data_IF_857021957433
#
_entry.id   IF_857021957433
#
_cell.length_a   1.000
_cell.length_b   1.000
_cell.length_c   1.000
_cell.angle_alpha   90.00
_cell.angle_beta   90.00
_cell.angle_gamma   90.00
#
_symmetry.space_group_name_H-M   'P 1'
#
loop_
_entity.id
_entity.type
_entity.pdbx_description
1 polymer ?
#
# COMPACT_ATOMS: atom_id res chain seq x y z
N UNK A 1 37.63 -51.74 -0.73
CA UNK A 1 36.90 -50.56 -2.04
C UNK A 1 35.61 -50.72 -1.72
N UNK A 2 34.67 -49.71 -0.73
CA UNK A 2 33.79 -49.56 -0.66
C UNK A 2 32.79 -49.05 -1.85
N UNK A 3 31.60 -49.77 -2.42
CA UNK A 3 31.01 -49.19 -3.37
C UNK A 3 29.88 -47.73 -2.56
N UNK A 4 29.70 -46.36 -3.49
CA UNK A 4 29.55 -45.08 -2.46
C UNK A 4 27.44 -45.66 -3.16
N UNK A 5 26.92 -45.51 -1.84
CA UNK A 5 25.38 -45.45 -1.72
C UNK A 5 25.25 -44.03 -2.46
N UNK A 6 24.87 -43.51 -3.85
CA UNK A 6 24.49 -42.56 -4.31
C UNK A 6 23.08 -41.96 -4.14
N UNK A 7 22.26 -41.80 -3.20
CA UNK A 7 21.18 -41.88 -3.20
C UNK A 7 20.68 -40.42 -4.05
N UNK A 8 19.81 -41.36 -5.22
CA UNK A 8 18.92 -39.79 -6.00
C UNK A 8 18.19 -38.79 -5.24
N UNK A 9 19.13 -37.56 -5.36
CA UNK A 9 18.47 -36.55 -5.16
C UNK A 9 16.86 -36.51 -5.90
N UNK A 10 15.52 -36.83 -4.97
CA UNK A 10 14.65 -36.34 -5.39
C UNK A 10 14.00 -34.86 -6.00
N UNK A 11 14.25 -35.01 -7.09
CA UNK A 11 13.51 -33.13 -7.62
C UNK A 11 12.34 -33.09 -6.92
N UNK A 12 11.84 -31.80 -6.30
CA UNK A 12 10.99 -31.69 -5.59
C UNK A 12 10.40 -31.22 -6.77
N UNK A 13 8.74 -32.07 -7.00
CA UNK A 13 8.70 -31.82 -7.53
C UNK A 13 7.77 -29.86 -8.35
N UNK A 14 7.96 -29.97 -9.35
CA UNK A 14 8.23 -28.19 -9.85
C UNK A 14 6.86 -27.67 -9.65
N UNK A 15 6.22 -26.77 -9.36
CA UNK A 15 4.72 -25.84 -9.05
C UNK A 15 4.43 -26.54 -10.47
N UNK A 16 2.66 -27.15 -10.36
CA UNK A 16 2.36 -27.37 -11.80
C UNK A 16 1.94 -26.42 -12.13
N UNK A 17 1.86 -26.34 -13.87
CA UNK A 17 1.93 -25.37 -14.47
C UNK A 17 0.76 -24.10 -14.43
N UNK A 18 -0.64 -25.22 -14.28
CA UNK A 18 -1.71 -23.78 -13.72
C UNK A 18 -0.76 -22.73 -12.76
N UNK A 19 -0.32 -23.01 -11.47
CA UNK A 19 -0.10 -22.31 -10.70
C UNK A 19 1.16 -21.24 -11.28
N UNK A 20 2.08 -21.59 -11.99
CA UNK A 20 2.46 -20.60 -13.08
C UNK A 20 2.12 -19.64 -13.55
N UNK A 21 1.36 -20.09 -14.65
CA UNK A 21 0.44 -19.21 -15.23
C UNK A 21 -0.78 -18.31 -14.90
N UNK A 22 -0.71 -18.46 -13.45
CA UNK A 22 -1.34 -17.80 -12.29
C UNK A 22 -0.91 -16.84 -12.13
N UNK A 23 0.80 -16.88 -11.40
CA UNK A 23 1.14 -15.94 -11.33
C UNK A 23 1.85 -15.21 -11.93
N UNK A 24 2.03 -15.22 -12.90
CA UNK A 24 2.56 -14.48 -14.41
C UNK A 24 1.84 -13.82 -14.85
N UNK A 25 0.61 -14.19 -14.99
CA UNK A 25 -0.88 -13.21 -15.04
C UNK A 25 -1.07 -12.07 -14.16
N UNK A 26 -0.92 -12.51 -13.32
CA UNK A 26 -0.84 -11.67 -12.10
C UNK A 26 0.78 -11.11 -11.63
N UNK A 27 1.52 -11.13 -11.85
CA UNK A 27 2.66 -10.24 -11.94
C UNK A 27 2.81 -9.59 -13.22
N UNK A 28 1.92 -9.95 -14.51
CA UNK A 28 1.84 -8.96 -16.08
C UNK A 28 0.99 -7.85 -15.68
N UNK A 29 -0.19 -8.11 -14.43
CA UNK A 29 -0.76 -6.84 -13.96
C UNK A 29 -0.39 -6.24 -13.26
N UNK A 30 0.61 -6.07 -12.08
CA UNK A 30 1.14 -5.56 -11.24
C UNK A 30 1.81 -4.57 -12.08
N UNK A 31 2.37 -5.26 -13.31
CA UNK A 31 3.45 -3.99 -13.27
C UNK A 31 2.93 -2.68 -14.07
N UNK A 32 1.83 -2.51 -14.36
CA UNK A 32 1.37 -0.89 -15.07
C UNK A 32 1.24 -0.27 -13.51
N UNK A 33 0.34 -1.08 -12.59
CA UNK A 33 0.09 -0.50 -11.06
C UNK A 33 1.39 -0.33 -9.79
N UNK A 34 2.43 -0.96 -10.32
CA UNK A 34 4.01 -0.51 -9.62
C UNK A 34 4.45 0.53 -10.41
N UNK A 35 4.48 0.44 -11.78
CA UNK A 35 4.83 1.99 -12.47
C UNK A 35 4.17 3.23 -12.15
N UNK A 36 2.75 3.07 -12.01
CA UNK A 36 2.05 4.27 -11.93
C UNK A 36 2.16 4.50 -10.12
N UNK A 37 2.87 3.59 -9.48
CA UNK A 37 2.98 3.92 -7.87
C UNK A 37 4.52 4.78 -7.48
N UNK A 38 4.92 4.09 -8.18
CA UNK A 38 6.50 4.72 -8.58
C UNK A 38 6.40 6.18 -9.02
N UNK A 39 6.07 6.81 -10.83
CA UNK A 39 5.95 7.94 -10.93
C UNK A 39 5.28 8.73 -9.84
N UNK A 40 3.72 8.11 -8.79
CA UNK A 40 3.19 8.52 -7.71
C UNK A 40 4.21 8.96 -6.89
N UNK A 41 5.16 8.44 -6.51
CA UNK A 41 6.11 8.64 -5.32
C UNK A 41 7.17 9.74 -5.53
N UNK A 42 7.77 9.55 -6.82
CA UNK A 42 8.45 10.74 -7.29
C UNK A 42 7.50 11.89 -8.07
N UNK A 43 6.38 12.17 -7.75
CA UNK A 43 5.43 13.95 -8.28
C UNK A 43 5.96 14.08 -6.64
N UNK A 44 5.18 13.35 -5.66
CA UNK A 44 4.86 13.54 -4.37
C UNK A 44 6.48 13.90 -2.98
N UNK A 45 7.40 13.28 -3.67
CA UNK A 45 8.73 13.15 -3.62
C UNK A 45 8.84 14.98 -2.62
N UNK A 46 8.72 15.91 -3.76
CA UNK A 46 8.67 17.06 -3.84
C UNK A 46 8.27 18.13 -2.25
N UNK A 47 8.79 18.69 -1.33
CA UNK A 47 7.45 18.85 -0.65
C UNK A 47 6.86 20.34 -1.43
N UNK A 48 5.26 20.31 -0.92
CA UNK A 48 4.11 21.50 -1.76
C UNK A 48 3.27 20.43 -2.71
N UNK A 49 2.30 21.17 -2.86
CA UNK A 49 1.26 20.81 -4.01
C UNK A 49 1.57 20.23 -4.93
N UNK A 50 1.58 19.27 -5.86
CA UNK A 50 2.00 19.24 -6.95
C UNK A 50 1.20 19.69 -8.10
N UNK A 51 1.70 20.33 -9.19
CA UNK A 51 0.84 20.65 -10.18
C UNK A 51 0.28 19.64 -10.78
N UNK A 52 -0.90 19.24 -10.42
CA UNK A 52 -1.49 18.25 -10.90
C UNK A 52 -2.75 19.00 -11.40
N UNK A 53 -3.88 18.66 -12.79
CA UNK A 53 -4.85 19.10 -13.24
C UNK A 53 -5.84 18.82 -12.38
N UNK A 54 -6.09 17.81 -11.89
CA UNK A 54 -7.08 18.21 -10.66
C UNK A 54 -6.72 16.99 -9.30
N UNK A 55 -6.48 18.15 -8.23
CA UNK A 55 -6.19 17.45 -7.16
C UNK A 55 -7.23 16.21 -6.40
N UNK A 56 -8.48 16.36 -6.50
CA UNK A 56 -9.50 15.81 -5.97
C UNK A 56 -9.91 14.57 -6.61
N UNK A 57 -8.99 14.21 -8.69
CA UNK A 57 -9.08 13.47 -9.40
C UNK A 57 -7.22 12.29 -9.11
N UNK A 58 -6.68 13.12 -8.52
CA UNK A 58 -5.58 12.61 -7.64
C UNK A 58 -5.42 11.97 -6.15
N UNK A 59 -6.04 11.87 -5.32
CA UNK A 59 -6.51 11.50 -4.47
C UNK A 59 -7.16 10.55 -4.95
N UNK A 60 -8.06 10.41 -5.14
CA UNK A 60 -9.07 9.18 -6.18
C UNK A 60 -8.47 8.32 -6.61
N UNK A 61 -7.16 8.71 -7.42
CA UNK A 61 -6.53 7.80 -8.45
C UNK A 61 -5.55 7.14 -7.08
N UNK A 62 -5.09 7.78 -6.34
CA UNK A 62 -4.07 7.06 -4.70
C UNK A 62 -4.72 6.10 -3.95
N UNK A 63 -6.05 6.48 -4.09
CA UNK A 63 -6.78 5.29 -3.31
C UNK A 63 -7.40 4.29 -3.81
N UNK A 64 -7.43 4.83 -5.08
CA UNK A 64 -8.14 3.35 -5.98
C UNK A 64 -6.77 2.73 -5.70
N UNK A 65 -5.26 3.07 -6.01
CA UNK A 65 -3.76 2.24 -6.32
C UNK A 65 -3.65 1.67 -4.89
N UNK A 66 -4.38 2.32 -3.66
CA UNK A 66 -4.08 1.08 -2.48
C UNK A 66 -5.16 0.11 -2.51
N UNK A 67 -6.20 0.02 -2.59
CA UNK A 67 -7.62 -0.49 -3.09
C UNK A 67 -6.94 -1.57 -4.03
N UNK A 68 -6.08 -1.59 -4.48
CA UNK A 68 -5.66 -2.53 -6.00
C UNK A 68 -4.70 -3.47 -5.28
N UNK A 69 -3.55 -2.76 -4.62
CA UNK A 69 -2.58 -3.36 -3.73
C UNK A 69 -3.18 -4.27 -2.78
N UNK A 70 -4.44 -4.18 -2.14
CA UNK A 70 -5.22 -4.63 -0.99
C UNK A 70 -5.53 -5.98 -1.41
N UNK A 71 -6.03 -6.04 -2.44
CA UNK A 71 -7.16 -6.92 -3.66
C UNK A 71 -5.60 -7.86 -4.12
N UNK A 72 -4.81 -7.33 -4.56
CA UNK A 72 -3.44 -8.32 -4.86
C UNK A 72 -2.79 -8.78 -3.75
N UNK A 73 -3.40 -8.68 -2.22
CA UNK A 73 -2.55 -9.49 -1.26
C UNK A 73 -0.96 -8.42 -1.06
N UNK A 74 -1.06 -7.20 -1.93
CA UNK A 74 0.03 -6.38 -1.76
C UNK A 74 0.25 -5.06 -0.48
N UNK A 75 -0.22 -5.98 0.59
CA UNK A 75 -0.50 -5.13 2.02
C UNK A 75 0.77 -3.67 2.26
N UNK A 76 2.21 -4.22 1.79
CA UNK A 76 2.93 -3.12 2.15
C UNK A 76 2.83 -1.98 1.27
N UNK A 77 2.57 -2.16 0.00
CA UNK A 77 2.32 -1.88 -1.17
C UNK A 77 1.13 -0.65 -0.84
N UNK A 78 0.14 -1.00 -0.72
CA UNK A 78 -1.39 -0.15 -0.06
C UNK A 78 -0.87 0.69 0.98
N UNK A 79 -0.48 0.17 2.23
CA UNK A 79 0.10 0.99 3.14
C UNK A 79 1.01 2.19 2.74
N UNK A 80 1.60 2.44 2.12
CA UNK A 80 2.63 3.08 1.10
C UNK A 80 1.57 4.00 0.44
N UNK A 81 0.90 3.27 -0.15
CA UNK A 81 -0.24 3.91 -1.31
C UNK A 81 -0.88 5.07 -0.32
N UNK A 82 -1.51 4.50 1.03
CA UNK A 82 -1.95 4.83 1.71
C UNK A 82 -1.23 6.54 2.35
N UNK A 83 -0.29 5.83 2.70
CA UNK A 83 0.97 7.00 3.24
C UNK A 83 0.81 8.43 2.46
N UNK A 84 1.03 7.99 0.95
CA UNK A 84 1.26 8.88 -0.31
C UNK A 84 0.01 9.85 -0.33
N UNK A 85 -1.17 9.30 0.25
CA UNK A 85 -2.62 9.68 -0.05
C UNK A 85 -2.75 10.47 0.94
N UNK A 86 -2.74 9.98 2.53
CA UNK A 86 -2.46 10.82 3.55
C UNK A 86 -1.66 12.29 3.34
N UNK A 87 -0.14 12.27 2.86
CA UNK A 87 0.64 13.30 2.62
C UNK A 87 -0.02 14.21 1.38
N UNK A 88 -0.77 13.71 0.72
CA UNK A 88 -1.30 15.06 -0.29
C UNK A 88 -2.76 15.64 0.52
N UNK A 89 -3.84 14.95 1.02
CA UNK A 89 -4.85 15.71 1.75
C UNK A 89 -3.71 16.21 2.65
N UNK A 90 -2.98 16.50 3.48
CA UNK A 90 -2.62 17.36 4.24
C UNK A 90 -2.01 18.92 3.67
N UNK A 91 -1.42 18.41 2.31
CA UNK A 91 -1.10 19.53 1.28
C UNK A 91 -1.89 20.51 0.68
N UNK A 92 -3.37 19.58 0.90
CA UNK A 92 -4.25 20.28 0.16
C UNK A 92 -5.54 20.79 1.35
N UNK A 93 -4.62 20.82 2.60
CA UNK A 93 -5.66 20.90 3.75
C UNK A 93 -6.95 20.26 3.94
N UNK A 94 -6.86 19.34 3.12
CA UNK A 94 -8.16 17.98 3.20
C UNK A 94 -8.15 17.04 4.52
N UNK A 95 -9.21 17.81 5.50
CA UNK A 95 -8.85 16.98 6.65
C UNK A 95 -10.04 15.76 6.64
N UNK A 96 -10.76 16.05 6.08
CA UNK A 96 -11.50 14.64 6.10
C UNK A 96 -10.95 13.28 5.29
N UNK A 97 -10.38 13.62 3.98
CA UNK A 97 -9.45 12.73 3.25
C UNK A 97 -8.15 12.48 4.49
N UNK A 98 -7.30 13.56 4.79
CA UNK A 98 -6.15 13.51 6.23
C UNK A 98 -7.17 11.79 7.14
N UNK A 99 -8.13 12.70 7.80
CA UNK A 99 -8.70 11.19 8.64
C UNK A 99 -9.04 10.02 8.10
N UNK A 100 -9.61 10.02 7.17
CA UNK A 100 -10.20 8.74 5.97
C UNK A 100 -8.24 7.83 5.80
N UNK A 101 -7.61 8.60 5.36
CA UNK A 101 -6.52 7.80 5.26
C UNK A 101 -5.77 6.98 6.14
N UNK A 102 -5.74 8.00 7.35
CA UNK A 102 -5.19 7.38 8.68
C UNK A 102 -6.04 6.60 9.30
N UNK A 103 -7.17 6.13 9.17
CA UNK A 103 -8.07 5.00 9.17
C UNK A 103 -7.86 4.24 8.53
N UNK A 104 -7.23 3.73 7.47
CA UNK A 104 -6.76 2.88 6.31
C UNK A 104 -5.39 2.13 6.62
N UNK A 105 -4.73 3.59 7.19
CA UNK A 105 -2.99 3.02 7.82
C UNK A 105 -3.33 2.13 9.23
N UNK A 106 -3.77 2.58 10.30
CA UNK A 106 -3.78 1.99 11.13
C UNK A 106 -4.38 0.66 11.12
N UNK A 107 -5.51 0.71 9.91
CA UNK A 107 -5.71 -1.01 9.70
C UNK A 107 -4.78 -1.63 8.82
N UNK A 108 -4.57 -1.30 7.75
CA UNK A 108 -3.39 -1.75 7.40
C UNK A 108 -2.02 -2.05 7.98
N UNK A 109 -1.83 -1.45 9.52
CA UNK A 109 -1.01 -1.78 10.51
C UNK A 109 -1.13 -2.79 10.85
N UNK A 110 -2.54 -3.12 11.62
CA UNK A 110 -3.28 -4.16 12.69
C UNK A 110 -3.20 -5.47 11.53
N UNK A 111 -3.84 -5.37 10.16
CA UNK A 111 -3.78 -6.74 9.77
C UNK A 111 -1.92 -6.91 9.53
N UNK A 112 -1.31 -6.25 9.39
CA UNK A 112 0.56 -6.55 9.51
C UNK A 112 0.95 -7.11 10.50
N UNK A 113 0.17 -7.00 11.86
CA UNK A 113 1.05 -7.27 13.18
C UNK A 113 1.50 -6.34 13.72
N UNK A 114 1.64 -5.37 13.48
CA UNK A 114 2.21 -4.12 13.85
C UNK A 114 1.33 -2.89 15.40
N UNK A 115 0.74 -3.45 15.97
CA UNK A 115 -0.17 -2.55 16.55
C UNK A 115 0.54 -1.70 17.48
N UNK A 116 1.84 -1.21 17.74
CA UNK A 116 2.52 -0.24 17.96
C UNK A 116 2.63 0.88 16.94
N UNK A 117 2.90 1.07 15.61
CA UNK A 117 2.48 1.14 14.86
C UNK A 117 1.46 2.06 14.27
N UNK A 118 0.87 1.35 14.64
CA UNK A 118 -0.85 1.48 14.10
C UNK A 118 -1.68 2.49 15.75
N UNK A 119 -0.92 2.39 16.79
CA UNK A 119 -1.30 3.35 18.03
C UNK A 119 -1.00 4.79 17.83
N UNK A 120 0.71 4.61 17.13
CA UNK A 120 0.70 6.56 16.64
C UNK A 120 -0.18 7.17 15.73
N UNK A 121 -0.57 6.56 14.59
CA UNK A 121 -1.45 6.81 13.76
C UNK A 121 -2.99 7.30 14.34
N UNK A 122 -3.44 6.20 15.15
CA UNK A 122 -4.68 6.42 15.68
C UNK A 122 -4.80 7.52 16.41
N UNK A 123 -3.62 7.84 17.79
CA UNK A 123 -3.41 8.86 18.16
C UNK A 123 -3.52 10.53 17.10
N UNK A 124 -3.03 10.05 16.26
CA UNK A 124 -2.97 11.22 15.37
C UNK A 124 -4.12 11.57 14.74
N UNK A 125 -5.09 10.88 14.50
CA UNK A 125 -6.73 10.14 14.03
C UNK A 125 -7.65 11.17 15.19
N UNK A 126 -7.36 10.67 16.14
CA UNK A 126 -8.12 11.45 17.54
C UNK A 126 -8.27 12.44 17.74
N UNK A 127 -6.46 13.16 17.26
CA UNK A 127 -6.11 14.42 17.79
C UNK A 127 -7.14 15.38 16.49
N UNK A 128 -6.90 14.74 15.24
CA UNK A 128 -7.31 15.42 14.34
C UNK A 128 -8.76 16.15 14.30
N UNK A 129 -9.45 14.83 15.05
CA UNK A 129 -11.45 14.68 15.12
C UNK A 129 -11.40 15.39 16.28
N UNK A 130 -10.78 15.28 17.35
CA UNK A 130 -11.20 16.53 18.23
C UNK A 130 -10.94 17.75 18.34
N UNK A 131 -10.38 17.93 17.17
CA UNK A 131 -9.91 19.50 17.12
C UNK A 131 -11.28 20.39 16.28
N UNK A 132 -11.91 18.93 15.71
CA UNK A 132 -13.40 20.25 14.71
C UNK A 132 -14.52 19.87 15.40
N UNK A 133 -14.55 18.50 16.82
CA UNK A 133 -15.88 19.06 17.80
C UNK A 133 -15.25 20.23 18.80
N UNK A 134 -14.31 20.94 18.90
CA UNK A 134 -13.96 22.01 19.78
C UNK A 134 -14.26 23.45 19.75
N UNK A 135 -14.91 23.74 18.44
CA UNK A 135 -15.24 24.50 17.33
C UNK A 135 -16.58 25.28 17.54
N UNK A 136 -17.42 24.81 18.67
CA UNK A 136 -18.94 25.32 18.62
C UNK A 136 -18.95 26.26 20.15
#
# INVERSE_FOLDING_TARGET
EPEGDQEPQGERPGAPDGIRCSLSSDHALSKPLDEAFSLWKKLLEHPGVPSVRSPEQTLSSLQLLAALYRLQDKPIQALESFQLLLSLCRRLGDGLGAANALSQICRSLLQLGSPGQAQVFLEELEFCLGEDEGTE
#
